data_IF_068146020877
#
_entry.id   IF_068146020877
#
_cell.length_a   1.000
_cell.length_b   1.000
_cell.length_c   1.000
_cell.angle_alpha   90.00
_cell.angle_beta   90.00
_cell.angle_gamma   90.00
#
_symmetry.space_group_name_H-M   'P 1'
#
loop_
_entity.id
_entity.type
_entity.pdbx_description
1 polymer ?
#
# COMPACT_ATOMS: atom_id res chain seq x y z
N UNK A 1 -15.48 19.37 27.90
CA UNK A 1 -16.96 19.27 26.87
C UNK A 1 -16.18 18.70 25.19
N UNK A 2 -15.93 17.50 25.00
CA UNK A 2 -16.30 17.63 22.78
C UNK A 2 -17.10 17.91 22.65
N UNK A 3 -16.98 18.71 21.79
CA UNK A 3 -18.04 18.85 20.58
C UNK A 3 -18.28 17.85 20.01
N UNK A 4 -19.31 17.35 19.38
CA UNK A 4 -19.94 16.35 18.20
C UNK A 4 -19.17 16.70 17.03
N UNK A 5 -18.29 15.37 16.91
CA UNK A 5 -17.53 15.90 15.11
C UNK A 5 -18.76 15.58 13.98
N UNK A 6 -18.89 16.85 13.23
CA UNK A 6 -19.86 16.48 11.97
C UNK A 6 -19.28 15.02 11.24
N UNK A 7 -20.45 14.36 10.85
CA UNK A 7 -19.95 13.55 9.97
C UNK A 7 -19.83 13.67 8.82
N UNK A 8 -18.71 13.22 8.07
CA UNK A 8 -18.54 13.59 6.88
C UNK A 8 -19.48 13.79 5.74
N UNK A 9 -19.84 14.01 4.90
CA UNK A 9 -20.36 14.19 3.05
C UNK A 9 -20.25 13.40 2.20
N UNK A 10 -21.22 12.25 1.53
CA UNK A 10 -20.56 11.14 0.95
C UNK A 10 -19.65 11.49 0.02
N UNK A 11 -19.54 12.56 -0.60
CA UNK A 11 -18.43 13.25 -1.64
C UNK A 11 -16.64 12.80 -0.80
N UNK A 12 -17.10 13.50 0.26
CA UNK A 12 -15.99 13.48 1.50
C UNK A 12 -15.65 12.19 1.20
N UNK A 13 -16.47 10.97 1.53
CA UNK A 13 -16.49 9.62 2.11
C UNK A 13 -15.63 9.19 0.36
N UNK A 14 -16.06 9.72 -0.44
CA UNK A 14 -16.16 9.04 -1.88
C UNK A 14 -14.26 9.36 -2.35
N UNK A 15 -13.81 10.88 -1.72
CA UNK A 15 -12.51 10.96 -1.77
C UNK A 15 -11.28 10.31 -1.51
N UNK A 16 -11.70 10.19 0.04
CA UNK A 16 -11.25 9.41 0.37
C UNK A 16 -10.92 7.89 0.16
N UNK A 17 -11.91 7.19 -0.57
CA UNK A 17 -11.99 6.18 -0.97
C UNK A 17 -10.69 5.94 -2.35
N UNK A 18 -10.69 7.05 -2.70
CA UNK A 18 -10.27 7.28 -4.45
C UNK A 18 -8.79 7.54 -3.56
N UNK A 19 -8.57 8.39 -2.48
CA UNK A 19 -6.94 8.43 -1.99
C UNK A 19 -6.37 6.98 -1.40
N UNK A 20 -7.28 6.28 -0.73
CA UNK A 20 -6.88 4.67 -0.71
C UNK A 20 -6.38 3.90 -1.45
N UNK A 21 -7.49 3.95 -2.55
CA UNK A 21 -7.51 3.05 -3.89
C UNK A 21 -5.76 3.42 -4.82
N UNK A 22 -5.64 4.69 -4.54
CA UNK A 22 -4.17 5.35 -5.42
C UNK A 22 -3.49 4.94 -4.60
N UNK A 23 -3.08 5.09 -3.28
CA UNK A 23 -2.17 4.53 -2.09
C UNK A 23 -2.03 2.93 -2.27
N UNK A 24 -3.08 2.19 -2.34
CA UNK A 24 -2.73 0.91 -2.35
C UNK A 24 -1.94 0.41 -3.78
N UNK A 25 -2.38 1.41 -4.87
CA UNK A 25 -1.77 0.56 -5.88
C UNK A 25 -0.43 1.10 -5.54
N UNK A 26 0.08 1.79 -5.70
CA UNK A 26 1.09 2.59 -5.39
C UNK A 26 1.87 1.80 -4.35
N UNK A 27 2.36 1.47 -3.30
CA UNK A 27 2.38 1.07 -2.23
C UNK A 27 2.25 -0.89 -1.92
N UNK A 28 2.49 -1.64 -2.73
CA UNK A 28 2.85 -3.17 -2.85
C UNK A 28 4.31 -3.01 -2.34
N UNK A 29 4.20 -3.98 -1.05
CA UNK A 29 5.39 -4.54 -0.12
C UNK A 29 5.63 -6.08 -1.14
N UNK A 30 7.02 -6.22 -1.35
CA UNK A 30 7.15 -7.29 -2.47
C UNK A 30 8.27 -7.69 -0.93
N UNK A 31 8.01 -9.12 -1.11
CA UNK A 31 9.14 -10.13 -0.08
C UNK A 31 9.12 -11.22 -0.91
N UNK A 32 10.89 -11.69 -0.78
CA UNK A 32 11.24 -12.69 -1.81
C UNK A 32 11.76 -13.96 -0.58
N UNK A 33 10.18 -14.78 -1.14
CA UNK A 33 10.65 -15.81 0.21
C UNK A 33 11.97 -16.88 -0.15
N UNK A 34 12.63 -17.07 -1.92
CA UNK A 34 13.75 -17.58 -2.13
C UNK A 34 14.84 -16.83 -1.36
N UNK A 35 14.82 -15.35 -1.03
CA UNK A 35 16.48 -14.72 -1.12
C UNK A 35 16.27 -13.81 0.19
N UNK A 36 15.04 -13.38 0.52
CA UNK A 36 14.28 -12.70 1.37
C UNK A 36 14.67 -11.04 1.27
N UNK A 37 15.01 -10.52 -0.36
CA UNK A 37 15.36 -9.54 -0.85
C UNK A 37 13.95 -8.98 -0.13
N UNK A 38 13.64 -7.66 0.24
CA UNK A 38 12.62 -6.60 0.24
C UNK A 38 12.44 -5.66 -0.70
N UNK A 39 10.82 -4.97 -1.22
CA UNK A 39 10.76 -3.96 -1.95
C UNK A 39 9.40 -3.51 -1.94
N UNK A 40 9.29 -2.07 -2.22
CA UNK A 40 8.20 -1.41 -2.67
C UNK A 40 7.71 -1.23 -4.02
N UNK A 41 7.28 -1.47 -4.68
CA UNK A 41 6.65 -1.05 -6.05
C UNK A 41 5.18 -0.92 -6.41
N UNK A 42 4.90 -0.34 -7.26
CA UNK A 42 3.45 -0.07 -8.14
C UNK A 42 3.12 -1.23 -8.82
N UNK A 43 3.82 -2.13 -9.06
CA UNK A 43 3.19 -3.11 -9.50
C UNK A 43 3.33 -4.89 -9.20
N UNK A 44 2.41 -5.62 -9.22
CA UNK A 44 1.98 -6.97 -8.76
C UNK A 44 2.51 -7.76 -9.30
N UNK A 45 2.95 -7.61 -10.55
CA UNK A 45 3.83 -8.90 -11.66
C UNK A 45 5.01 -8.75 -11.30
N UNK A 46 5.31 -8.37 -10.20
CA UNK A 46 7.15 -8.20 -10.46
C UNK A 46 8.25 -9.48 -10.20
N UNK A 47 9.04 -10.39 -10.57
CA UNK A 47 9.65 -11.20 -9.65
C UNK A 47 10.75 -11.02 -9.36
N UNK A 48 11.38 -11.13 -8.19
CA UNK A 48 12.41 -10.65 -7.42
C UNK A 48 13.98 -10.14 -8.07
N UNK A 49 14.56 -8.86 -8.28
CA UNK A 49 15.56 -8.47 -8.84
C UNK A 49 16.69 -8.97 -8.55
N UNK A 50 16.67 -9.43 -7.68
CA UNK A 50 17.99 -10.27 -6.97
C UNK A 50 18.31 -11.15 -7.87
N UNK A 51 17.20 -12.14 -7.38
CA UNK A 51 17.60 -13.60 -7.97
C UNK A 51 16.37 -14.14 -8.77
N UNK A 52 15.54 -13.38 -9.44
CA UNK A 52 14.28 -13.65 -10.29
C UNK A 52 13.72 -14.76 -10.21
N UNK A 53 13.99 -14.87 -9.16
CA UNK A 53 12.51 -15.82 -8.23
C UNK A 53 10.86 -15.61 -8.53
N UNK A 54 9.94 -15.99 -8.65
CA UNK A 54 9.02 -15.99 -8.96
C UNK A 54 7.94 -16.03 -7.62
N UNK A 55 8.63 -16.47 -6.26
CA UNK A 55 8.06 -16.97 -5.54
C UNK A 55 8.52 -15.62 -3.93
N UNK A 56 7.42 -14.87 -4.58
CA UNK A 56 7.37 -13.72 -3.92
C UNK A 56 5.98 -13.71 -3.17
N UNK A 57 6.16 -13.20 -1.61
CA UNK A 57 4.84 -12.46 -0.93
C UNK A 57 4.64 -11.10 -1.32
N UNK A 58 3.09 -10.57 -1.12
CA UNK A 58 3.15 -9.03 -1.91
C UNK A 58 2.11 -8.60 -1.10
N UNK A 59 1.93 -7.71 -0.28
CA UNK A 59 0.95 -7.21 0.58
C UNK A 59 0.45 -5.30 0.22
N UNK A 60 -0.12 -5.00 0.23
CA UNK A 60 -0.19 -3.53 0.62
C UNK A 60 0.34 -2.95 1.83
N UNK A 61 0.93 -1.93 1.56
CA UNK A 61 1.76 -1.41 2.95
C UNK A 61 1.25 0.25 2.93
N UNK A 62 1.01 1.10 3.69
CA UNK A 62 1.10 2.21 4.09
C UNK A 62 2.22 2.90 4.56
N UNK A 63 3.37 3.40 4.10
CA UNK A 63 4.45 4.73 4.59
C UNK A 63 3.70 5.75 5.19
N UNK A 64 3.74 5.85 6.40
CA UNK A 64 3.56 7.08 6.52
C UNK A 64 4.71 7.51 7.21
N UNK A 65 5.16 8.93 6.81
CA UNK A 65 6.25 9.92 7.08
C UNK A 65 6.37 10.08 8.59
N UNK A 66 7.18 9.70 9.20
CA UNK A 66 7.53 9.49 10.78
C UNK A 66 7.39 11.01 11.19
N UNK A 67 7.42 12.02 9.54
CA UNK A 67 7.12 13.80 10.52
C UNK A 67 6.66 14.43 9.65
#
# INVERSE_FOLDING_TARGET
MSEPTPKPETSQINEWRRKIEIANHNNIFGHCRTCGYEWVDSSVDKTCRKCSSNDVERISCWQFPDD
#
